data_IF_100473155622
#
_entry.id   IF_100473155622
#
_cell.length_a   1.000
_cell.length_b   1.000
_cell.length_c   1.000
_cell.angle_alpha   90.00
_cell.angle_beta   90.00
_cell.angle_gamma   90.00
#
_symmetry.space_group_name_H-M   'P 1'
#
loop_
_entity.id
_entity.type
_entity.pdbx_description
1 polymer ?
#
# COMPACT_ATOMS: atom_id res chain seq x y z
N UNK A 1 -27.73 -29.12 15.82
CA UNK A 1 -27.23 -28.02 15.74
C UNK A 1 -26.60 -28.10 14.13
N UNK A 2 -27.41 -26.99 13.10
CA UNK A 2 -27.30 -27.00 11.90
C UNK A 2 -26.32 -26.89 11.25
N UNK A 3 -26.38 -27.57 10.56
CA UNK A 3 -25.23 -28.34 8.75
C UNK A 3 -25.15 -26.71 8.77
N UNK A 4 -23.78 -26.24 9.38
CA UNK A 4 -23.30 -25.12 8.34
C UNK A 4 -23.16 -24.83 6.83
N UNK A 5 -23.77 -24.69 5.90
CA UNK A 5 -23.11 -25.05 4.32
C UNK A 5 -21.95 -24.47 3.96
N UNK A 6 -21.19 -25.35 3.58
CA UNK A 6 -19.92 -24.73 3.05
C UNK A 6 -19.36 -23.65 2.93
N UNK A 7 -20.07 -22.98 2.14
CA UNK A 7 -20.77 -21.92 1.46
C UNK A 7 -20.28 -20.46 2.58
N UNK A 8 -21.17 -21.08 3.65
CA UNK A 8 -21.22 -20.28 5.06
C UNK A 8 -20.24 -20.40 5.98
N UNK A 9 -19.50 -21.11 5.68
CA UNK A 9 -17.97 -21.47 6.20
C UNK A 9 -16.84 -20.41 5.69
N UNK A 10 -17.24 -20.70 4.31
CA UNK A 10 -16.37 -19.80 3.66
C UNK A 10 -16.40 -17.77 3.44
N UNK A 11 -17.53 -17.79 4.09
CA UNK A 11 -18.00 -16.59 3.87
C UNK A 11 -17.45 -16.33 5.38
N UNK A 12 -17.69 -16.79 6.54
CA UNK A 12 -17.61 -16.43 7.85
C UNK A 12 -15.93 -16.40 7.92
N UNK A 13 -15.15 -17.33 7.47
CA UNK A 13 -13.84 -17.36 7.01
C UNK A 13 -12.99 -16.23 6.82
N UNK A 14 -13.83 -15.83 5.04
CA UNK A 14 -13.64 -14.45 4.49
C UNK A 14 -13.91 -13.15 5.82
N UNK A 15 -14.90 -13.04 6.35
CA UNK A 15 -15.13 -12.22 7.00
C UNK A 15 -13.84 -11.93 8.70
N UNK A 16 -14.12 -13.25 8.85
CA UNK A 16 -12.65 -13.49 10.17
C UNK A 16 -11.36 -12.37 9.97
N UNK A 17 -11.05 -12.98 8.43
CA UNK A 17 -9.51 -12.74 7.69
C UNK A 17 -9.67 -10.73 7.74
N UNK A 18 -10.79 -10.93 7.09
CA UNK A 18 -11.13 -9.26 6.85
C UNK A 18 -11.02 -8.29 8.07
N UNK A 19 -11.39 -8.98 9.00
CA UNK A 19 -11.77 -8.31 10.71
C UNK A 19 -10.38 -8.27 10.99
N UNK A 20 -9.60 -8.81 11.18
CA UNK A 20 -8.04 -8.89 11.44
C UNK A 20 -7.11 -8.16 10.62
N UNK A 21 -7.26 -8.09 9.24
CA UNK A 21 -6.93 -7.30 8.04
C UNK A 21 -7.02 -6.41 8.64
N UNK A 22 -7.82 -5.35 9.17
CA UNK A 22 -8.26 -4.01 9.18
C UNK A 22 -7.89 -3.76 11.14
N UNK A 23 -7.80 -5.08 11.42
CA UNK A 23 -7.17 -4.27 12.60
C UNK A 23 -5.67 -4.29 12.68
N UNK A 24 -5.13 -5.12 11.90
CA UNK A 24 -3.69 -5.16 11.21
C UNK A 24 -3.20 -3.69 10.74
N UNK A 25 -4.08 -3.14 9.44
CA UNK A 25 -3.92 -1.98 9.13
C UNK A 25 -4.02 -1.06 9.97
N UNK A 26 -4.83 -0.71 10.67
CA UNK A 26 -5.10 0.30 11.64
C UNK A 26 -3.80 0.36 13.10
N UNK A 27 -3.65 -1.05 13.48
CA UNK A 27 -1.77 -0.42 14.21
C UNK A 27 -1.27 -0.14 13.31
N UNK A 28 -0.58 -0.88 11.95
CA UNK A 28 0.07 -0.02 11.05
C UNK A 28 0.19 1.47 11.20
N UNK A 29 -1.42 1.63 10.91
CA UNK A 29 -1.43 3.60 11.06
C UNK A 29 -1.32 4.04 11.74
N UNK A 30 -1.15 3.57 12.57
CA UNK A 30 -0.56 4.18 14.10
C UNK A 30 0.54 4.43 14.45
N UNK A 31 1.00 2.92 14.27
CA UNK A 31 2.69 3.00 14.00
C UNK A 31 3.29 3.92 13.46
N UNK A 32 2.75 4.07 12.26
CA UNK A 32 3.66 4.83 11.42
C UNK A 32 3.09 6.32 11.38
N UNK A 33 2.37 6.90 12.02
CA UNK A 33 1.43 8.05 12.77
C UNK A 33 2.46 8.55 13.81
N UNK A 34 2.44 7.62 14.56
CA UNK A 34 3.17 7.58 15.71
C UNK A 34 4.80 7.62 15.57
N UNK A 35 5.44 7.29 14.53
CA UNK A 35 6.67 7.06 14.27
C UNK A 35 7.19 5.82 14.73
N UNK A 36 6.61 5.07 14.69
CA UNK A 36 6.93 3.69 15.99
C UNK A 36 7.33 2.73 14.58
N UNK A 37 8.77 2.50 14.42
CA UNK A 37 8.85 1.63 13.38
C UNK A 37 9.57 0.40 13.52
N UNK A 38 9.54 -0.14 15.27
CA UNK A 38 9.02 -1.26 15.66
C UNK A 38 8.22 -2.02 15.22
N UNK A 39 8.48 -3.67 14.77
CA UNK A 39 7.13 -4.03 14.53
C UNK A 39 7.13 -4.11 12.82
N UNK A 40 7.05 -2.86 12.52
CA UNK A 40 6.42 -2.37 11.21
C UNK A 40 6.42 -3.33 9.85
N UNK A 41 7.64 -4.10 10.10
CA UNK A 41 7.95 -5.28 8.91
C UNK A 41 7.28 -6.37 9.43
N UNK A 42 7.20 -7.06 10.67
CA UNK A 42 6.21 -7.98 11.28
C UNK A 42 4.63 -7.68 10.75
N UNK A 43 4.27 -6.26 11.04
CA UNK A 43 3.07 -6.36 10.60
C UNK A 43 2.41 -6.32 9.33
N UNK A 44 3.48 -5.55 8.41
CA UNK A 44 3.32 -6.04 7.08
C UNK A 44 3.13 -6.93 6.68
N UNK A 45 4.44 -7.90 7.25
CA UNK A 45 4.34 -9.84 6.73
C UNK A 45 3.05 -10.14 7.31
N UNK A 46 2.50 -9.68 8.52
CA UNK A 46 1.12 -10.37 8.86
C UNK A 46 -0.08 -10.13 8.04
N UNK A 47 -0.39 -8.84 7.30
CA UNK A 47 -0.81 -8.59 6.33
C UNK A 47 -0.87 -9.20 5.23
N UNK A 48 0.10 -9.45 4.86
CA UNK A 48 0.54 -10.43 3.72
C UNK A 48 0.15 -11.57 3.77
N UNK A 49 0.04 -12.37 4.63
CA UNK A 49 0.00 -13.61 4.78
C UNK A 49 -1.47 -13.97 5.29
N UNK A 50 -2.57 -12.87 5.89
CA UNK A 50 -3.72 -12.79 5.50
C UNK A 50 -4.49 -12.19 4.38
N UNK A 51 -3.74 -11.90 3.13
CA UNK A 51 -3.84 -11.75 2.24
C UNK A 51 -4.31 -12.99 1.70
N UNK A 52 -3.15 -13.75 1.42
CA UNK A 52 -2.71 -14.96 1.06
C UNK A 52 -3.82 -15.53 1.12
N UNK A 53 -4.17 -15.73 2.72
CA UNK A 53 -5.23 -16.41 3.18
C UNK A 53 -6.69 -16.36 2.50
N UNK A 54 -6.32 -15.02 2.49
CA UNK A 54 -7.70 -14.85 1.21
C UNK A 54 -8.01 -14.91 0.25
N UNK A 55 -7.15 -14.73 -0.25
CA UNK A 55 -7.24 -14.70 -1.84
C UNK A 55 -7.15 -16.78 -2.14
N UNK A 56 -6.80 -17.71 -1.32
CA UNK A 56 -7.53 -18.86 -1.18
C UNK A 56 -8.53 -18.94 -0.79
N UNK A 57 -9.13 -18.39 0.17
CA UNK A 57 -10.88 -18.71 0.93
C UNK A 57 -11.72 -18.36 -0.64
N UNK A 58 -10.96 -16.76 -1.17
CA UNK A 58 -11.76 -16.49 -2.21
C UNK A 58 -12.27 -17.53 -3.67
N UNK A 59 -10.86 -17.76 -3.65
CA UNK A 59 -10.63 -18.41 -5.07
C UNK A 59 -11.86 -20.33 -4.24
N UNK A 60 -12.02 -20.89 -3.31
CA UNK A 60 -12.75 -21.80 -2.53
C UNK A 60 -13.98 -21.60 -2.88
N UNK A 61 -14.36 -20.18 -2.68
CA UNK A 61 -16.07 -19.82 -2.17
C UNK A 61 -15.79 -19.72 -4.09
N UNK A 62 -15.34 -19.08 -4.76
CA UNK A 62 -16.05 -18.98 -6.30
C UNK A 62 -15.99 -20.20 -7.35
N UNK A 63 -15.18 -21.27 -6.86
CA UNK A 63 -15.30 -22.51 -7.56
C UNK A 63 -16.17 -23.27 -6.97
N UNK A 64 -17.05 -23.09 -5.54
CA UNK A 64 -18.46 -23.33 -5.31
C UNK A 64 -19.58 -22.70 -5.80
N UNK A 65 -19.71 -21.50 -5.63
CA UNK A 65 -20.36 -20.80 -6.38
C UNK A 65 -21.23 -20.47 -7.40
N UNK A 66 -20.13 -21.14 -8.36
CA UNK A 66 -20.25 -21.76 -9.90
C UNK A 66 -20.97 -22.93 -10.36
N UNK A 67 -20.93 -23.74 -9.02
CA UNK A 67 -21.50 -24.76 -9.21
C UNK A 67 -22.91 -25.12 -8.26
N UNK A 68 -23.70 -23.64 -7.92
CA UNK A 68 -25.01 -23.41 -6.97
C UNK A 68 -25.90 -22.87 -7.45
N UNK A 69 -27.19 -23.28 -7.63
CA UNK A 69 -28.69 -22.40 -8.11
C UNK A 69 -28.49 -21.45 -7.38
N UNK A 70 -29.15 -20.17 -8.28
CA UNK A 70 -29.48 -18.63 -7.88
C UNK A 70 -30.15 -18.44 -6.89
N UNK A 71 -31.44 -19.74 -6.33
CA UNK A 71 -31.74 -19.58 -5.12
C UNK A 71 -30.27 -19.74 -3.54
N UNK A 72 -29.77 -20.84 -4.25
CA UNK A 72 -29.01 -20.72 -3.31
C UNK A 72 -27.70 -19.51 -2.85
N UNK A 73 -27.37 -18.89 -4.39
CA UNK A 73 -26.80 -17.60 -4.04
C UNK A 73 -27.45 -16.42 -3.03
N UNK A 74 -28.77 -16.72 -3.67
CA UNK A 74 -29.48 -15.45 -2.62
C UNK A 74 -29.46 -15.66 -0.98
N UNK A 75 -29.83 -16.83 -0.78
CA UNK A 75 -29.22 -17.04 0.79
C UNK A 75 -28.08 -16.61 0.95
N UNK A 76 -26.95 -16.45 0.33
CA UNK A 76 -25.93 -16.30 1.06
C UNK A 76 -25.65 -14.84 0.73
N UNK A 77 -26.27 -14.29 -0.11
CA UNK A 77 -25.86 -12.57 -0.37
C UNK A 77 -25.76 -11.42 0.81
N UNK A 78 -26.75 -11.66 1.78
CA UNK A 78 -25.86 -10.66 3.23
C UNK A 78 -24.57 -10.68 3.80
N UNK A 79 -24.11 -12.15 4.24
CA UNK A 79 -23.15 -12.28 4.58
C UNK A 79 -22.21 -11.68 3.04
N UNK A 80 -21.94 -12.34 2.07
CA UNK A 80 -21.22 -11.64 0.86
C UNK A 80 -21.57 -10.56 0.58
N UNK A 81 -22.45 -9.47 1.18
CA UNK A 81 -22.41 -8.04 1.04
C UNK A 81 -21.57 -6.92 2.08
N UNK A 82 -21.63 -8.41 3.31
CA UNK A 82 -20.58 -7.99 4.87
C UNK A 82 -19.04 -8.09 4.41
N UNK A 83 -18.80 -9.23 3.68
CA UNK A 83 -17.18 -9.38 3.29
C UNK A 83 -17.07 -8.23 2.02
N UNK A 84 -17.37 -8.28 1.12
CA UNK A 84 -17.65 -6.84 0.12
C UNK A 84 -17.44 -5.58 0.62
N UNK A 85 -18.28 -5.10 1.66
CA UNK A 85 -17.95 -3.93 2.36
C UNK A 85 -17.23 -3.58 3.32
N UNK A 86 -16.61 -5.12 3.77
CA UNK A 86 -15.52 -4.80 4.72
C UNK A 86 -13.58 -4.75 3.40
N UNK A 87 -14.25 -5.51 2.38
CA UNK A 87 -12.89 -5.54 1.70
C UNK A 87 -12.90 -4.12 1.16
N UNK A 88 -14.00 -3.13 0.80
CA UNK A 88 -13.76 -1.86 0.28
C UNK A 88 -13.36 -0.80 1.59
N UNK A 89 -13.30 -1.17 2.51
CA UNK A 89 -13.08 -0.41 3.73
C UNK A 89 -11.72 -0.72 3.98
N UNK A 90 -11.31 -2.18 3.86
CA UNK A 90 -9.80 -2.57 3.61
C UNK A 90 -8.86 -1.68 2.90
N UNK A 91 -9.18 -1.72 1.26
CA UNK A 91 -8.79 -1.13 0.31
C UNK A 91 -8.56 0.48 0.43
N UNK A 92 -9.77 0.88 1.21
CA UNK A 92 -9.53 2.20 1.39
C UNK A 92 -8.48 2.59 2.34
N UNK A 93 -8.52 2.19 3.50
CA UNK A 93 -7.42 2.03 4.43
C UNK A 93 -6.30 1.90 3.80
N UNK A 94 -5.48 1.23 3.31
CA UNK A 94 -4.62 0.83 2.55
C UNK A 94 -3.92 2.02 1.44
N UNK A 95 -5.05 2.39 1.02
CA UNK A 95 -4.80 3.82 -0.34
C UNK A 95 -4.61 4.71 0.75
N UNK A 96 -5.13 5.24 1.85
CA UNK A 96 -5.14 6.22 2.93
C UNK A 96 -3.90 6.22 3.29
N UNK A 97 -3.24 5.06 3.86
CA UNK A 97 -1.67 5.30 4.20
C UNK A 97 -0.52 4.90 3.56
N UNK A 98 -0.82 4.55 2.57
CA UNK A 98 -0.14 4.81 1.23
C UNK A 98 0.22 6.16 0.64
N UNK A 99 -1.07 7.01 0.56
CA UNK A 99 -0.81 8.81 0.34
C UNK A 99 -0.51 9.25 1.81
N UNK A 100 -0.37 8.95 2.65
CA UNK A 100 0.18 9.79 3.81
C UNK A 100 1.61 9.12 3.52
N UNK A 101 2.36 8.43 3.25
CA UNK A 101 3.63 7.67 3.42
C UNK A 101 4.27 8.54 2.19
N UNK A 102 3.50 8.74 1.26
CA UNK A 102 3.77 9.65 0.37
C UNK A 102 4.13 10.86 -0.23
N UNK A 103 3.20 11.90 0.62
CA UNK A 103 3.47 13.03 0.98
C UNK A 103 4.09 13.25 2.48
N UNK A 104 4.73 12.17 3.15
CA UNK A 104 5.79 12.69 4.00
C UNK A 104 7.36 12.17 3.32
N UNK A 105 7.07 11.24 2.59
CA UNK A 105 8.21 11.64 1.39
C UNK A 105 9.00 12.61 0.67
N UNK A 106 7.65 12.92 -0.27
CA UNK A 106 7.91 14.27 -0.56
C UNK A 106 8.26 15.40 0.11
N UNK A 107 7.87 15.56 1.40
CA UNK A 107 7.79 16.46 2.30
C UNK A 107 9.49 16.52 2.49
N UNK A 108 9.87 15.68 3.13
CA UNK A 108 11.33 14.62 3.63
C UNK A 108 12.20 14.96 2.38
N UNK A 109 11.71 14.88 1.54
CA UNK A 109 12.78 14.96 0.18
C UNK A 109 13.02 16.45 -0.31
N UNK A 110 11.77 17.25 0.09
CA UNK A 110 11.81 18.85 -0.72
C UNK A 110 12.67 19.01 0.60
N UNK A 111 12.50 19.18 1.82
CA UNK A 111 13.39 19.56 2.93
C UNK A 111 14.58 19.46 2.71
N UNK A 112 15.16 18.23 2.54
CA UNK A 112 16.90 17.61 2.29
C UNK A 112 16.98 18.35 1.02
N UNK A 113 15.91 18.38 -0.28
CA UNK A 113 16.50 19.04 -1.29
C UNK A 113 17.06 20.98 -1.16
N UNK A 114 16.22 21.45 0.23
CA UNK A 114 16.53 23.02 0.34
C UNK A 114 17.39 22.73 1.16
N UNK A 115 17.40 22.04 2.09
CA UNK A 115 19.32 22.18 3.17
C UNK A 115 20.40 21.64 2.63
N UNK A 116 20.38 20.87 1.54
CA UNK A 116 21.34 20.20 0.71
C UNK A 116 20.79 19.94 -0.45
N UNK A 117 21.03 21.56 -0.99
CA UNK A 117 20.40 21.70 -2.33
C UNK A 117 21.65 20.94 -3.35
N UNK A 118 21.09 19.60 -4.09
CA UNK A 118 22.12 18.63 -4.54
C UNK A 118 23.00 20.05 -5.51
N UNK A 119 24.26 19.83 -4.96
CA UNK A 119 25.45 21.34 -5.25
C UNK A 119 25.90 20.17 -6.71
N UNK A 120 24.82 21.11 -7.68
CA UNK A 120 25.47 20.90 -9.21
C UNK A 120 26.92 21.74 -9.05
N UNK A 121 27.59 20.53 -9.12
CA UNK A 121 28.90 21.11 -9.17
C UNK A 121 29.29 22.57 -8.63
N UNK A 122 29.39 22.71 -7.24
CA UNK A 122 30.57 24.02 -6.82
C UNK A 122 31.62 23.56 -7.28
N UNK A 123 32.28 24.15 -7.95
CA UNK A 123 33.51 24.11 -8.19
C UNK A 123 34.26 25.41 -7.62
N UNK A 124 34.44 25.47 -6.51
CA UNK A 124 35.56 26.39 -5.92
C UNK A 124 36.39 26.63 -6.46
N UNK A 125 36.78 28.23 -7.08
CA UNK A 125 38.26 28.51 -7.62
C UNK A 125 39.00 28.78 -6.40
N UNK A 126 40.38 28.62 -6.56
CA UNK A 126 41.25 28.48 -6.19
C UNK A 126 41.26 30.26 -5.35
N UNK A 127 40.85 30.99 -5.58
CA UNK A 127 40.49 32.19 -5.14
C UNK A 127 38.79 32.28 -4.11
N UNK A 128 38.25 31.53 -4.14
CA UNK A 128 37.12 31.11 -2.89
C UNK A 128 35.83 31.68 -3.67
N UNK A 129 35.94 31.97 -4.94
CA UNK A 129 34.68 32.78 -5.79
C UNK A 129 34.00 31.07 -6.01
N UNK A 130 32.77 31.17 -5.81
CA UNK A 130 31.58 30.28 -6.41
C UNK A 130 31.46 30.55 -7.49
N UNK A 131 31.47 29.45 -8.87
CA UNK A 131 31.47 29.38 -10.26
C UNK A 131 30.44 28.20 -10.08
N UNK A 132 29.11 29.07 -11.10
CA UNK A 132 28.53 27.69 -11.57
C UNK A 132 28.89 27.03 -13.14
N UNK A 133 29.26 26.12 -13.40
CA UNK A 133 29.75 25.23 -14.61
C UNK A 133 28.78 25.65 -15.47
N UNK A 134 28.84 26.97 -16.53
CA UNK A 134 28.54 27.36 -17.38
C UNK A 134 29.41 26.15 -18.67
N UNK A 135 28.34 25.33 -19.39
CA UNK A 135 29.25 24.52 -20.61
C UNK A 135 29.39 24.90 -21.37
N UNK A 136 30.71 24.83 -21.64
CA UNK A 136 31.49 25.55 -22.75
C UNK A 136 30.85 25.21 -23.97
N UNK A 137 30.47 26.12 -24.86
CA UNK A 137 29.79 25.56 -26.21
C UNK A 137 30.96 25.91 -26.93
N UNK A 138 31.43 24.84 -27.52
CA UNK A 138 32.45 24.72 -28.37
C UNK A 138 31.88 25.42 -30.06
N UNK A 139 31.64 26.24 -30.76
CA UNK A 139 31.20 27.12 -31.70
C UNK A 139 32.54 26.37 -32.41
N UNK A 140 32.86 25.62 -33.19
CA UNK A 140 34.08 25.45 -34.34
C UNK A 140 34.02 26.52 -35.12
N UNK A 141 34.25 27.44 -35.47
CA UNK A 141 34.19 28.20 -36.25
C UNK A 141 35.29 28.19 -37.18
N UNK A 142 34.45 27.40 -38.42
CA UNK A 142 35.48 26.92 -39.65
C UNK A 142 35.19 28.27 -40.27
N UNK A 143 36.04 29.42 -40.66
CA UNK A 143 36.43 30.14 -41.90
C UNK A 143 37.63 29.98 -41.51
N UNK A 144 37.97 29.81 -43.28
CA UNK A 144 39.30 30.05 -44.17
C UNK A 144 40.03 28.39 -43.91
#
# INVERSE_FOLDING_TARGET
MADISEMERLLLRENEILDRMLERQSALRAAVLQKKWDGVLESISAITKLTEAFEETEKARNALSAARSDEAKKASLPLLTQVRGKLVKSKTANKTLGNYIAVARDFIQSVLDEAFPQSGAMVYSKAGKIMRAKPSSVVVNTLY
#
